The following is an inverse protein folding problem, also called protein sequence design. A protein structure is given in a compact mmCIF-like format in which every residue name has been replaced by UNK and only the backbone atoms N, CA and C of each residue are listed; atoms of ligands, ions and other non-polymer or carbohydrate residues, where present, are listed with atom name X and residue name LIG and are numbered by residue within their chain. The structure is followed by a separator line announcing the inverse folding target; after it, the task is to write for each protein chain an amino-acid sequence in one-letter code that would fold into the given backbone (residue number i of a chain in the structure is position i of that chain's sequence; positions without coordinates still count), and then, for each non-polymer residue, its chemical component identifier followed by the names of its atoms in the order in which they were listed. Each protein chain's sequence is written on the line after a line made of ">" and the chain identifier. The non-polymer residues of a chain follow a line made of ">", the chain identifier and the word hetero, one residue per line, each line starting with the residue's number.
data_IF_542899439096
#
_entry.id   IF_542899439096
#
_cell.length_a   1.000
_cell.length_b   1.000
_cell.length_c   1.000
_cell.angle_alpha   90.00
_cell.angle_beta   90.00
_cell.angle_gamma   90.00
#
_symmetry.space_group_name_H-M   'P 1'
#
loop_
_entity.id
_entity.type
_entity.pdbx_description
1 polymer ?
#
# COMPACT_ATOMS: atom_id res chain seq x y z
N UNK A 1 43.92 11.80 15.71
CA UNK A 1 43.64 12.63 14.99
C UNK A 1 42.10 13.14 15.27
N UNK A 2 41.16 12.17 16.36
CA UNK A 2 39.94 12.11 16.12
C UNK A 2 39.46 13.32 16.82
N UNK A 3 39.86 14.51 17.44
CA UNK A 3 39.66 15.48 18.26
C UNK A 3 38.66 17.03 17.60
N UNK A 4 38.93 16.83 16.54
CA UNK A 4 38.74 18.18 15.81
C UNK A 4 37.55 18.13 15.48
N UNK A 5 36.70 17.16 14.93
CA UNK A 5 35.49 16.89 13.99
C UNK A 5 34.40 17.06 15.03
N UNK A 6 34.50 16.82 16.03
CA UNK A 6 33.14 16.68 17.42
C UNK A 6 33.24 18.37 18.09
N UNK A 7 34.43 18.54 17.46
CA UNK A 7 34.10 20.24 17.75
C UNK A 7 33.78 21.52 17.32
N UNK A 8 33.90 21.42 15.81
CA UNK A 8 33.20 21.73 14.73
C UNK A 8 31.84 21.48 14.73
N UNK A 9 31.53 20.57 14.78
CA UNK A 9 29.64 20.05 15.14
C UNK A 9 29.01 20.52 16.13
N UNK A 10 29.96 20.78 17.42
CA UNK A 10 29.13 21.67 18.71
C UNK A 10 29.14 23.02 18.16
N UNK A 11 30.17 23.65 17.74
CA UNK A 11 29.77 25.12 17.37
C UNK A 11 29.17 25.58 16.26
N UNK A 12 28.60 24.33 15.69
CA UNK A 12 27.07 24.84 14.43
C UNK A 12 25.95 24.65 15.19
N UNK A 13 25.64 24.32 16.48
CA UNK A 13 24.37 23.99 17.22
C UNK A 13 24.29 25.40 18.08
N UNK A 14 22.70 25.45 18.68
CA UNK A 14 22.27 26.75 18.81
C UNK A 14 21.28 25.48 20.29
N UNK A 15 21.43 26.48 21.42
CA UNK A 15 20.15 25.52 22.09
C UNK A 15 18.71 26.05 22.31
N UNK A 16 17.90 25.75 21.89
CA UNK A 16 16.40 26.58 22.43
C UNK A 16 15.96 25.93 23.82
N UNK A 17 16.48 26.85 24.87
CA UNK A 17 16.36 26.26 26.10
C UNK A 17 14.63 25.95 26.76
N UNK A 18 13.55 26.44 26.28
CA UNK A 18 12.56 26.65 26.75
C UNK A 18 11.90 25.38 26.44
N UNK A 19 12.06 24.55 24.71
CA UNK A 19 11.93 23.11 24.60
C UNK A 19 12.99 22.26 24.64
N UNK A 20 14.49 22.70 25.33
CA UNK A 20 15.56 21.87 25.62
C UNK A 20 16.05 21.21 24.34
N UNK A 21 15.89 21.96 23.07
CA UNK A 21 16.35 21.71 21.62
C UNK A 21 17.34 21.96 21.20
N UNK A 22 18.66 21.22 20.65
CA UNK A 22 19.48 21.26 19.85
C UNK A 22 19.16 21.63 18.57
N UNK A 23 19.51 23.03 17.81
CA UNK A 23 19.10 23.10 16.83
C UNK A 23 20.28 23.68 15.71
N UNK A 24 21.11 23.42 14.20
CA UNK A 24 21.38 23.75 13.99
C UNK A 24 21.27 25.45 13.29
N UNK A 25 22.45 26.17 13.98
CA UNK A 25 22.76 27.15 13.76
C UNK A 25 22.08 27.94 12.30
N UNK A 26 22.23 27.59 11.59
CA UNK A 26 21.83 28.23 9.74
C UNK A 26 20.61 27.90 10.06
N UNK A 27 19.78 27.43 11.03
CA UNK A 27 18.53 27.41 11.52
C UNK A 27 17.34 28.16 11.98
N UNK A 28 18.57 28.92 13.11
CA UNK A 28 17.91 29.22 14.18
C UNK A 28 17.00 30.26 14.07
N UNK A 29 17.04 31.23 13.02
CA UNK A 29 15.80 32.17 13.07
C UNK A 29 14.39 31.47 12.31
N UNK A 30 14.63 30.32 11.17
CA UNK A 30 13.65 29.73 10.57
C UNK A 30 12.81 28.84 11.50
N UNK A 31 13.51 28.89 12.52
CA UNK A 31 12.89 27.65 13.85
C UNK A 31 12.64 28.50 14.66
N UNK A 32 12.81 29.59 15.14
CA UNK A 32 12.65 30.67 16.60
C UNK A 32 10.92 30.90 15.58
N UNK A 33 10.78 31.30 14.34
CA UNK A 33 9.96 31.55 14.17
C UNK A 33 8.60 30.84 13.65
N UNK A 34 8.79 29.59 13.72
CA UNK A 34 8.11 28.50 13.86
C UNK A 34 7.31 28.17 14.89
N UNK A 35 8.75 28.00 15.77
CA UNK A 35 7.77 27.83 17.65
C UNK A 35 6.86 28.98 17.94
N UNK A 36 7.33 30.55 17.31
CA UNK A 36 6.70 31.75 17.92
C UNK A 36 5.01 31.45 17.46
N UNK A 37 5.24 31.42 16.27
CA UNK A 37 3.77 30.82 15.34
C UNK A 37 2.76 29.74 16.15
N UNK A 38 3.65 28.73 16.51
CA UNK A 38 2.96 27.39 17.38
C UNK A 38 2.87 28.22 18.34
N UNK A 39 2.99 29.36 19.37
CA UNK A 39 2.93 29.47 20.78
C UNK A 39 1.99 30.28 20.03
N UNK A 40 1.79 31.31 19.48
CA UNK A 40 0.28 31.84 18.80
C UNK A 40 -0.95 31.87 18.51
N UNK A 41 -0.74 30.43 17.73
CA UNK A 41 -1.64 29.46 17.23
C UNK A 41 -2.26 28.71 18.60
N UNK A 42 -1.91 28.22 19.46
CA UNK A 42 -1.77 26.94 20.67
C UNK A 42 -1.80 25.65 20.08
N UNK A 43 -0.43 25.79 19.23
CA UNK A 43 0.02 24.00 18.35
C UNK A 43 1.48 24.00 18.93
N UNK A 44 1.52 22.58 19.05
CA UNK A 44 2.60 22.11 19.52
C UNK A 44 4.22 21.97 18.76
N UNK A 45 4.92 22.58 19.03
CA UNK A 45 6.04 22.22 17.91
C UNK A 45 6.86 21.19 17.72
N UNK A 46 6.51 20.50 18.64
CA UNK A 46 7.20 19.07 18.78
C UNK A 46 7.23 18.02 19.65
N UNK A 47 6.14 17.21 18.93
CA UNK A 47 6.37 16.75 17.57
C UNK A 47 5.46 17.78 16.83
N UNK A 48 5.79 18.54 15.79
CA UNK A 48 4.63 19.35 14.87
C UNK A 48 3.81 18.30 14.11
N UNK A 49 2.55 18.40 14.33
CA UNK A 49 1.45 17.57 13.26
C UNK A 49 1.91 18.90 11.98
N UNK A 50 1.92 17.75 10.76
CA UNK A 50 1.23 18.36 9.03
C UNK A 50 1.30 19.15 8.96
N UNK A 51 0.12 18.70 9.54
CA UNK A 51 -0.83 19.77 9.04
C UNK A 51 -1.00 21.72 9.79
N UNK A 52 -0.31 21.75 11.10
CA UNK A 52 0.45 22.85 11.64
C UNK A 52 1.43 22.74 10.89
N UNK A 53 2.19 22.27 10.08
CA UNK A 53 3.34 23.03 9.21
C UNK A 53 2.93 23.96 8.18
N UNK A 54 1.66 22.97 7.17
CA UNK A 54 1.53 23.04 6.31
C UNK A 54 0.70 24.82 6.68
N UNK A 55 -0.54 24.68 7.77
CA UNK A 55 -0.80 26.37 7.57
C UNK A 55 0.77 27.15 7.97
N UNK A 56 1.35 26.98 9.11
CA UNK A 56 2.45 27.80 9.18
C UNK A 56 2.94 28.27 7.98
N UNK A 57 3.25 27.93 6.69
CA UNK A 57 3.87 27.67 5.31
C UNK A 57 2.83 28.62 4.47
N UNK A 58 1.16 28.92 4.68
CA UNK A 58 0.44 29.29 4.22
C UNK A 58 0.54 30.95 4.51
N UNK A 59 0.34 30.88 6.22
CA UNK A 59 0.14 31.99 6.80
C UNK A 59 1.42 32.97 6.41
N UNK A 60 2.63 32.36 6.55
CA UNK A 60 4.08 33.02 6.10
C UNK A 60 4.37 32.53 4.22
N UNK A 61 3.88 33.32 3.28
CA UNK A 61 4.61 33.32 2.14
C UNK A 61 5.53 33.87 1.88
N UNK A 62 6.46 32.86 1.31
CA UNK A 62 7.74 33.81 0.77
C UNK A 62 8.39 33.20 -0.86
N UNK A 63 9.05 33.60 -1.11
CA UNK A 63 9.85 32.70 -2.31
C UNK A 63 9.89 31.05 -1.61
N UNK A 64 9.45 30.42 -3.06
CA UNK A 64 9.86 28.71 -2.61
C UNK A 64 11.13 28.54 -1.94
N UNK A 65 12.49 29.18 -2.19
CA UNK A 65 13.21 28.97 -2.06
C UNK A 65 13.48 28.76 -0.54
N UNK A 66 12.86 29.95 0.12
CA UNK A 66 13.17 30.40 1.49
C UNK A 66 12.14 29.34 2.31
N UNK A 67 10.40 29.12 1.73
CA UNK A 67 9.51 27.92 1.49
C UNK A 67 10.47 26.54 2.14
N UNK A 68 11.26 26.21 1.18
CA UNK A 68 11.79 24.86 1.46
C UNK A 68 13.52 25.02 2.48
N UNK A 69 13.82 26.08 2.78
CA UNK A 69 14.76 26.19 3.36
C UNK A 69 13.91 26.13 5.55
N UNK A 70 13.03 27.03 5.15
CA UNK A 70 12.30 26.65 6.82
C UNK A 70 11.17 24.95 6.78
N UNK A 71 10.93 24.60 5.83
CA UNK A 71 10.95 23.29 5.72
C UNK A 71 12.23 22.46 6.01
N UNK A 72 13.15 22.62 5.81
CA UNK A 72 14.71 22.15 6.04
C UNK A 72 14.70 22.40 7.55
N UNK A 73 14.36 23.40 8.37
CA UNK A 73 14.77 23.70 9.12
C UNK A 73 13.96 23.16 10.34
N UNK A 74 12.85 22.89 10.43
CA UNK A 74 11.58 22.38 11.11
C UNK A 74 11.79 20.56 10.61
N UNK A 75 12.30 20.53 9.65
CA UNK A 75 12.68 18.58 9.29
C UNK A 75 13.81 18.51 10.37
N UNK A 76 15.01 19.01 10.46
CA UNK A 76 16.40 19.07 10.20
C UNK A 76 16.04 19.44 12.14
N UNK A 77 15.55 19.75 13.04
CA UNK A 77 14.89 19.36 14.42
C UNK A 77 14.39 18.36 14.78
N UNK A 78 13.23 18.23 13.97
CA UNK A 78 11.96 16.83 13.86
C UNK A 78 13.39 15.27 13.79
N UNK A 79 14.64 15.38 13.15
CA UNK A 79 14.70 13.98 12.87
C UNK A 79 15.80 14.10 13.76
N UNK A 80 16.65 14.99 14.44
CA UNK A 80 17.77 15.02 15.07
C UNK A 80 17.08 14.99 16.53
N UNK A 81 15.78 15.12 17.13
CA UNK A 81 15.10 14.84 18.13
C UNK A 81 14.37 13.49 17.91
N UNK A 82 14.80 12.67 16.93
CA UNK A 82 14.37 11.00 16.92
C UNK A 82 12.64 11.13 16.38
N UNK A 83 12.19 12.21 15.94
CA UNK A 83 11.09 12.60 15.59
C UNK A 83 11.02 12.25 14.62
N UNK A 84 9.63 11.65 13.58
CA UNK A 84 9.59 11.80 11.84
C UNK A 84 9.67 12.92 11.54
N UNK A 85 10.13 13.48 10.39
CA UNK A 85 10.48 15.06 9.32
C UNK A 85 8.70 15.67 9.47
N UNK A 86 8.21 16.23 9.76
CA UNK A 86 6.72 16.79 9.49
C UNK A 86 6.65 17.09 8.05
N UNK A 87 7.65 17.73 7.75
CA UNK A 87 7.39 18.41 6.49
C UNK A 87 7.64 17.59 4.75
N UNK A 88 8.04 16.29 5.16
CA UNK A 88 8.34 15.13 4.39
C UNK A 88 6.65 14.49 3.73
N UNK A 89 5.86 14.84 4.51
CA UNK A 89 4.48 14.08 4.07
C UNK A 89 3.93 15.20 2.88
N UNK A 90 2.90 14.43 1.93
CA UNK A 90 2.01 15.03 0.72
C UNK A 90 1.48 16.14 1.43
N UNK A 91 1.14 15.89 2.34
CA UNK A 91 0.22 17.78 2.33
C UNK A 91 1.25 18.95 2.70
N UNK A 92 1.72 18.69 3.37
CA UNK A 92 3.30 19.76 3.34
C UNK A 92 3.38 19.94 1.63
N UNK A 93 3.96 18.90 0.69
CA UNK A 93 4.20 18.78 -0.53
C UNK A 93 3.60 20.32 -1.39
N UNK A 94 2.51 19.25 -1.32
CA UNK A 94 0.94 20.13 -2.03
C UNK A 94 0.75 21.88 -2.34
N UNK A 95 1.19 21.95 -0.57
CA UNK A 95 0.66 23.20 -0.45
C UNK A 95 2.29 24.38 -1.13
N UNK A 96 3.80 23.44 -1.28
CA UNK A 96 4.68 24.14 -1.62
C UNK A 96 4.59 24.12 -2.96
N UNK A 97 3.92 23.31 -3.53
CA UNK A 97 3.64 23.27 -5.18
C UNK A 97 2.72 23.14 -5.46
N UNK A 98 2.15 24.41 -6.13
CA UNK A 98 0.43 24.87 -6.79
C UNK A 98 0.96 23.82 -7.83
N UNK A 99 1.36 23.72 -8.90
CA UNK A 99 1.55 22.54 -10.44
C UNK A 99 1.41 21.39 -9.85
N UNK A 100 2.04 20.67 -9.11
CA UNK A 100 1.90 19.28 -8.59
C UNK A 100 0.90 19.29 -7.85
N UNK A 101 0.59 19.91 -7.01
CA UNK A 101 -0.77 19.61 -6.15
C UNK A 101 -1.88 19.56 -7.79
N UNK A 102 -1.83 20.40 -7.95
CA UNK A 102 -3.12 20.55 -9.38
C UNK A 102 -3.00 19.06 -10.20
N UNK A 103 -1.75 18.63 -10.85
CA UNK A 103 -1.57 17.32 -11.46
C UNK A 103 -1.85 16.57 -10.39
N UNK A 104 -1.73 16.14 -9.36
CA UNK A 104 -2.03 15.10 -8.36
C UNK A 104 -3.80 15.12 -8.29
N UNK A 105 -4.43 16.25 -8.26
CA UNK A 105 -5.65 16.33 -8.46
C UNK A 105 -6.72 15.94 -9.62
N UNK A 106 -5.61 16.78 -10.86
CA UNK A 106 -6.22 15.59 -11.44
C UNK A 106 -6.25 14.05 -11.96
N UNK A 107 -5.20 13.88 -11.62
CA UNK A 107 -4.62 12.24 -11.42
C UNK A 107 -5.48 11.46 -10.44
N UNK A 108 -6.29 12.19 -8.99
CA UNK A 108 -7.06 11.68 -8.24
C UNK A 108 -8.76 11.64 -8.76
N UNK A 109 -8.77 12.48 -9.51
CA UNK A 109 -10.32 12.43 -10.19
C UNK A 109 -10.11 11.59 -11.36
N UNK A 110 -9.15 11.03 -12.03
CA UNK A 110 -9.45 9.69 -12.82
C UNK A 110 -9.02 8.36 -12.26
N UNK A 111 -8.10 8.99 -11.01
CA UNK A 111 -8.29 7.06 -10.17
C UNK A 111 -9.51 7.09 -9.84
N UNK A 112 -10.44 7.77 -9.46
CA UNK A 112 -11.37 7.58 -8.72
C UNK A 112 -13.03 7.50 -9.90
N UNK A 113 -12.69 7.68 -11.03
CA UNK A 113 -13.30 7.26 -11.63
C UNK A 113 -13.00 5.98 -12.29
N UNK A 114 -11.96 5.98 -12.22
CA UNK A 114 -11.42 4.56 -13.14
C UNK A 114 -11.86 3.37 -11.98
N UNK A 115 -11.93 3.61 -10.24
CA UNK A 115 -12.02 3.37 -9.42
C UNK A 115 -13.53 2.61 -9.50
N UNK A 116 -14.72 3.64 -9.76
CA UNK A 116 -16.20 3.54 -9.92
C UNK A 116 -16.18 2.36 -10.75
N UNK A 117 -15.69 2.74 -12.01
CA UNK A 117 -15.85 1.29 -13.43
C UNK A 117 -15.88 0.08 -13.12
N UNK A 118 -15.00 -0.34 -12.02
CA UNK A 118 -14.58 -1.31 -11.58
C UNK A 118 -15.50 -2.30 -11.23
N UNK A 119 -15.56 -4.03 -11.64
CA UNK A 119 -16.30 -5.12 -11.37
C UNK A 119 -16.21 -5.34 -9.75
N UNK A 120 -17.54 -5.08 -9.60
CA UNK A 120 -18.22 -5.67 -7.62
C UNK A 120 -18.90 -6.69 -7.65
N UNK A 121 -18.86 -7.90 -8.78
CA UNK A 121 -19.72 -9.15 -8.51
C UNK A 121 -18.70 -9.62 -9.54
N UNK A 122 -19.36 -11.45 -9.45
CA UNK A 122 -18.46 -12.16 -10.30
C UNK A 122 -17.24 -12.57 -10.20
N UNK A 123 -17.19 -14.16 -9.91
CA UNK A 123 -15.45 -14.96 -9.47
C UNK A 123 -14.65 -14.99 -10.51
N UNK A 124 -13.92 -14.83 -10.73
CA UNK A 124 -13.31 -13.56 -9.93
C UNK A 124 -12.80 -12.52 -9.88
N UNK A 125 -13.58 -12.12 -11.48
CA UNK A 125 -13.46 -10.40 -11.49
C UNK A 125 -14.30 -9.33 -10.37
N UNK A 126 -15.11 -9.70 -9.22
CA UNK A 126 -15.16 -8.87 -8.33
C UNK A 126 -14.17 -8.69 -7.36
N UNK A 127 -13.75 -10.09 -7.49
CA UNK A 127 -12.64 -9.95 -6.18
C UNK A 127 -11.77 -8.76 -6.27
N UNK A 128 -10.88 -9.10 -7.73
CA UNK A 128 -9.98 -8.24 -7.76
C UNK A 128 -10.71 -6.60 -8.11
N UNK A 129 -11.63 -6.54 -8.61
CA UNK A 129 -12.41 -5.19 -8.83
C UNK A 129 -12.31 -4.70 -7.57
N UNK A 130 -13.19 -5.21 -6.70
CA UNK A 130 -13.02 -4.54 -5.03
C UNK A 130 -11.83 -4.15 -4.90
N UNK A 131 -10.89 -5.23 -4.68
CA UNK A 131 -9.82 -4.90 -4.17
C UNK A 131 -9.00 -3.48 -5.14
N UNK A 132 -8.77 -3.67 -6.26
CA UNK A 132 -8.33 -2.54 -7.26
C UNK A 132 -8.83 -1.25 -7.03
N UNK A 133 -10.09 -1.38 -6.72
CA UNK A 133 -10.84 0.12 -6.82
C UNK A 133 -10.69 0.37 -5.52
N UNK A 134 -10.10 0.24 -3.91
CA UNK A 134 -9.80 0.56 -2.77
C UNK A 134 -8.44 0.79 -3.57
N UNK A 135 -7.46 0.05 -3.83
CA UNK A 135 -6.10 0.56 -4.26
C UNK A 135 -6.18 1.77 -5.20
N UNK A 136 -6.96 2.02 -5.80
CA UNK A 136 -7.30 3.36 -6.63
C UNK A 136 -7.85 4.71 -6.24
N UNK A 137 -8.52 4.44 -4.91
CA UNK A 137 -9.12 5.35 -3.82
C UNK A 137 -7.89 6.00 -3.11
N UNK A 138 -7.41 4.59 -2.48
CA UNK A 138 -5.75 5.09 -1.88
C UNK A 138 -4.76 5.91 -2.47
N UNK A 139 -4.85 5.62 -3.73
CA UNK A 139 -3.52 6.00 -4.90
C UNK A 139 -4.20 7.67 -5.17
N UNK A 140 -5.33 7.94 -4.79
CA UNK A 140 -6.07 9.00 -5.60
C UNK A 140 -5.48 9.82 -4.21
N UNK A 141 -5.40 10.21 -2.90
CA UNK A 141 -5.07 10.90 -2.13
C UNK A 141 -3.83 11.51 -2.16
N UNK A 142 -2.75 10.53 -3.02
CA UNK A 142 -1.32 10.78 -3.40
C UNK A 142 -0.64 10.71 -1.88
N UNK A 143 -0.64 9.42 -1.29
CA UNK A 143 -0.16 8.48 -0.14
C UNK A 143 1.03 7.77 -1.36
N UNK A 144 2.34 7.59 -1.16
CA UNK A 144 3.03 6.75 -1.05
C UNK A 144 2.70 5.43 -1.69
N UNK A 145 2.99 4.26 -2.37
CA UNK A 145 3.08 3.11 -2.29
C UNK A 145 3.41 2.32 -1.10
N UNK A 146 4.22 2.71 -0.87
CA UNK A 146 4.94 1.67 0.41
C UNK A 146 4.22 2.01 1.75
N UNK A 147 3.47 3.50 1.83
CA UNK A 147 2.58 4.10 3.14
C UNK A 147 0.97 2.95 2.98
N UNK A 148 0.77 3.08 1.37
CA UNK A 148 -0.50 2.38 1.07
C UNK A 148 -0.47 0.98 1.40
N UNK A 149 1.08 0.24 0.91
CA UNK A 149 1.29 -1.40 1.26
C UNK A 149 1.38 -1.46 2.69
N UNK A 150 1.66 -0.39 3.49
CA UNK A 150 1.71 -0.94 4.73
C UNK A 150 0.82 -0.15 5.82
N UNK A 151 -0.49 0.20 5.60
CA UNK A 151 -1.54 0.25 5.74
C UNK A 151 -2.75 -1.49 6.64
N UNK A 152 -3.13 -1.35 7.36
CA UNK A 152 -3.95 -1.89 8.47
C UNK A 152 -5.51 -2.24 7.84
N UNK A 153 -5.62 -3.02 8.49
CA UNK A 153 -7.58 -3.03 8.43
C UNK A 153 -7.95 -1.94 9.17
N UNK A 154 -7.37 -1.56 10.45
CA UNK A 154 -7.40 -0.26 11.55
C UNK A 154 -7.45 0.69 11.22
N UNK A 155 -6.10 0.96 10.12
CA UNK A 155 -5.61 1.84 10.04
C UNK A 155 -7.15 2.84 8.80
N UNK A 156 -7.90 2.16 8.34
CA UNK A 156 -9.17 3.07 7.84
C UNK A 156 -10.15 3.04 8.94
N UNK A 157 -10.91 4.32 8.45
CA UNK A 157 -12.24 4.78 9.28
C UNK A 157 -13.00 5.35 8.43
N UNK A 158 -14.52 5.19 8.69
CA UNK A 158 -15.37 5.57 8.13
C UNK A 158 -15.82 6.98 9.01
N UNK A 159 -15.82 8.29 9.03
CA UNK A 159 -16.05 9.37 9.66
C UNK A 159 -17.08 10.17 9.23
N UNK A 160 -18.30 9.26 9.47
CA UNK A 160 -19.73 9.45 8.36
C UNK A 160 -19.36 8.90 6.99
N UNK A 161 -19.47 9.93 6.19
CA UNK A 161 -19.54 9.70 4.86
C UNK A 161 -17.80 9.93 4.61
N UNK A 162 -16.82 10.42 5.65
CA UNK A 162 -15.73 10.70 4.78
C UNK A 162 -14.92 9.40 5.32
N UNK A 163 -14.11 8.47 4.58
CA UNK A 163 -12.99 7.27 4.25
C UNK A 163 -11.66 8.74 4.70
N UNK A 164 -11.32 8.66 6.07
CA UNK A 164 -9.70 8.60 6.75
C UNK A 164 -8.97 7.50 6.78
N UNK A 165 -8.00 7.63 5.96
CA UNK A 165 -6.75 7.04 6.06
C UNK A 165 -5.73 7.14 7.32
N UNK A 166 -4.98 6.31 8.33
CA UNK A 166 -4.01 6.98 9.26
C UNK A 166 -2.74 5.90 8.59
N UNK A 167 -2.05 6.89 8.52
CA UNK A 167 -0.54 6.09 7.73
C UNK A 167 0.14 5.88 9.13
N UNK A 168 1.26 5.09 9.43
CA UNK A 168 2.06 4.57 10.20
C UNK A 168 2.86 5.68 11.15
N UNK A 169 3.24 6.90 10.03
CA UNK A 169 3.88 7.83 10.33
C UNK A 169 2.83 8.85 11.67
N UNK A 170 1.46 8.71 11.19
CA UNK A 170 0.58 9.52 12.20
C UNK A 170 0.18 10.38 10.86
N UNK A 171 0.13 10.26 9.52
CA UNK A 171 -0.26 11.73 8.05
C UNK A 171 -2.03 10.80 8.51
N UNK A 172 -2.51 11.82 8.07
CA UNK A 172 -4.45 11.82 8.00
C UNK A 172 -4.52 12.15 6.48
N UNK A 173 -4.72 10.94 5.81
CA UNK A 173 -5.27 11.08 4.62
C UNK A 173 -7.19 11.57 4.76
N UNK A 174 -7.92 12.10 4.39
CA UNK A 174 -9.27 12.20 4.14
C UNK A 174 -9.81 12.41 2.78
N UNK A 175 -10.67 11.27 2.67
CA UNK A 175 -11.25 11.10 1.04
C UNK A 175 -12.38 11.64 1.44
N UNK A 176 -13.18 12.91 1.03
CA UNK A 176 -14.99 13.59 1.19
C UNK A 176 -15.18 12.81 -0.05
N UNK A 177 -16.60 12.74 0.26
CA UNK A 177 -17.41 12.72 -0.88
C UNK A 177 -17.42 13.77 -2.18
N UNK A 178 -17.74 12.88 -2.87
CA UNK A 178 -18.37 13.97 -3.77
C UNK A 178 -19.33 14.87 -3.80
N UNK A 179 -18.75 16.13 -3.62
CA UNK A 179 -19.97 17.52 -3.52
C UNK A 179 -20.72 17.62 -4.45
N UNK A 180 -20.50 17.16 -5.65
CA UNK A 180 -21.81 17.79 -7.07
C UNK A 180 -22.55 16.49 -6.69
N UNK A 181 -22.40 15.11 -6.83
CA UNK A 181 -23.42 13.93 -6.80
C UNK A 181 -24.15 13.66 -5.45
N UNK A 182 -23.25 14.17 -4.11
CA UNK A 182 -23.57 13.48 -2.99
C UNK A 182 -22.96 11.99 -2.63
N UNK A 183 -22.79 11.43 -3.65
CA UNK A 183 -22.10 10.13 -3.73
C UNK A 183 -20.72 9.91 -2.75
N UNK A 184 -20.87 8.82 -2.16
CA UNK A 184 -19.19 8.74 -1.16
C UNK A 184 -19.14 7.00 -2.00
N UNK A 185 -18.55 7.36 -3.41
CA UNK A 185 -17.58 5.95 -3.92
C UNK A 185 -16.86 5.46 -2.92
N UNK A 186 -15.74 6.19 -2.62
CA UNK A 186 -14.63 5.57 -1.29
C UNK A 186 -15.01 4.78 -0.34
N UNK A 187 -16.68 5.57 0.42
CA UNK A 187 -16.52 4.83 1.66
C UNK A 187 -17.73 3.49 1.26
N UNK A 188 -17.93 3.68 0.15
CA UNK A 188 -19.21 2.38 -1.06
C UNK A 188 -17.90 1.40 -0.86
N UNK A 189 -16.82 2.05 -1.63
CA UNK A 189 -15.87 0.24 -2.20
C UNK A 189 -14.84 0.69 -1.24
N UNK A 190 -14.51 0.95 0.30
CA UNK A 190 -14.21 0.52 1.30
C UNK A 190 -15.06 -0.71 2.06
N UNK A 191 -16.19 -0.13 2.01
CA UNK A 191 -17.34 -1.51 2.26
C UNK A 191 -17.58 -2.65 1.62
N UNK A 192 -17.74 -2.64 0.32
CA UNK A 192 -17.34 -3.92 -0.28
C UNK A 192 -16.05 -4.60 -0.38
N UNK A 193 -14.92 -4.03 0.03
CA UNK A 193 -13.67 -4.66 0.44
C UNK A 193 -13.39 -4.86 1.64
N UNK A 194 -13.84 -4.52 2.58
CA UNK A 194 -14.10 -4.77 4.13
C UNK A 194 -15.08 -5.84 4.16
N UNK A 195 -15.92 -6.15 3.42
CA UNK A 195 -17.04 -7.30 3.55
C UNK A 195 -16.16 -8.32 3.11
N UNK A 196 -15.20 -8.25 1.79
CA UNK A 196 -14.85 -9.48 1.23
C UNK A 196 -13.67 -9.98 2.71
N UNK A 197 -13.30 -9.54 3.29
CA UNK A 197 -12.19 -9.63 4.27
C UNK A 197 -12.59 -9.97 5.53
N UNK A 198 -14.28 -9.49 6.06
CA UNK A 198 -15.50 -10.26 6.93
C UNK A 198 -15.67 -11.46 6.98
N UNK A 199 -16.05 -11.46 5.58
CA UNK A 199 -16.00 -12.64 5.29
C UNK A 199 -15.30 -13.93 4.96
N UNK A 200 -14.02 -13.96 4.84
CA UNK A 200 -13.07 -14.62 4.98
C UNK A 200 -12.58 -14.85 6.22
N UNK A 201 -12.46 -14.20 7.32
CA UNK A 201 -12.20 -13.88 8.26
C UNK A 201 -13.17 -15.26 8.73
N UNK A 202 -14.81 -15.00 8.59
CA UNK A 202 -15.78 -15.96 9.07
C UNK A 202 -15.45 -17.52 8.26
N UNK A 203 -15.30 -17.64 7.20
CA UNK A 203 -14.99 -18.88 6.23
C UNK A 203 -13.70 -18.67 5.81
N UNK A 204 -12.62 -19.43 6.19
CA UNK A 204 -11.46 -19.23 5.38
C UNK A 204 -11.22 -20.16 4.37
N UNK A 205 -11.77 -19.46 3.51
CA UNK A 205 -11.66 -20.69 2.12
C UNK A 205 -12.02 -19.97 1.21
N UNK A 206 -11.53 -19.79 -0.39
CA UNK A 206 -12.10 -19.24 -1.37
C UNK A 206 -13.19 -19.77 -2.53
N UNK A 207 -13.30 -20.96 -1.74
CA UNK A 207 -14.98 -22.01 -2.28
C UNK A 207 -15.55 -21.32 -2.01
N UNK A 208 -16.18 -21.11 -0.96
CA UNK A 208 -17.52 -20.41 0.04
C UNK A 208 -17.47 -18.89 -0.16
N UNK A 209 -16.37 -18.04 -0.58
CA UNK A 209 -16.26 -16.44 -1.33
C UNK A 209 -16.52 -16.59 -2.54
N UNK A 210 -16.49 -17.83 -3.56
CA UNK A 210 -16.94 -17.56 -4.74
C UNK A 210 -18.16 -17.71 -5.13
N UNK A 211 -19.47 -18.42 -4.18
CA UNK A 211 -20.41 -18.25 -4.04
C UNK A 211 -21.11 -17.30 -3.59
N UNK A 212 -20.69 -16.48 -2.73
CA UNK A 212 -21.08 -14.85 -1.95
C UNK A 212 -20.81 -14.22 -2.91
N UNK A 213 -19.59 -13.91 -3.84
CA UNK A 213 -19.61 -12.93 -4.89
C UNK A 213 -20.37 -13.51 -6.23
N UNK A 214 -21.51 -14.49 -5.99
CA UNK A 214 -22.49 -14.49 -6.64
C UNK A 214 -23.69 -14.26 -6.68
N UNK A 215 -23.67 -14.67 -5.49
CA UNK A 215 -24.96 -14.10 -4.72
C UNK A 215 -24.93 -14.02 -3.30
N UNK A 216 -24.55 -12.13 -2.75
CA UNK A 216 -24.30 -12.30 -1.99
C UNK A 216 -25.28 -12.56 -0.58
N UNK A 217 -24.60 -13.21 0.73
CA UNK A 217 -25.24 -13.21 1.67
C UNK A 217 -25.23 -12.37 2.64
N UNK A 218 -25.71 -11.47 3.70
CA UNK A 218 -25.47 -10.48 4.30
C UNK A 218 -24.43 -11.23 5.62
N UNK A 219 -23.63 -10.00 5.73
CA UNK A 219 -21.82 -10.42 6.10
C UNK A 219 -21.95 -9.32 7.29
N UNK A 220 -21.70 -9.65 8.08
CA UNK A 220 -22.00 -8.30 9.23
C UNK A 220 -20.41 -7.86 9.70
N UNK A 221 -20.06 -6.88 9.20
CA UNK A 221 -18.93 -6.45 9.93
C UNK A 221 -18.96 -6.09 11.32
N UNK A 222 -18.29 -7.11 11.99
CA UNK A 222 -17.98 -6.94 13.43
C UNK A 222 -17.75 -6.09 13.46
N UNK A 223 -16.66 -5.25 14.86
CA UNK A 223 -15.98 -4.85 14.93
C UNK A 223 -14.70 -5.46 14.97
N UNK A 224 -13.69 -5.00 14.48
CA UNK A 224 -12.59 -5.90 14.10
C UNK A 224 -11.43 -5.94 15.60
N UNK A 225 -11.35 -7.20 16.00
CA UNK A 225 -10.46 -8.06 16.65
C UNK A 225 -9.24 -7.19 16.68
N UNK A 226 -8.28 -7.86 17.78
CA UNK A 226 -6.95 -7.00 17.68
C UNK A 226 -5.85 -7.71 16.56
N UNK A 227 -6.37 -8.84 16.38
CA UNK A 227 -5.80 -9.83 14.99
C UNK A 227 -5.96 -9.55 13.58
N UNK A 228 -7.32 -9.15 13.44
CA UNK A 228 -8.04 -8.53 12.20
C UNK A 228 -7.53 -7.50 11.98
N UNK A 229 -7.39 -6.87 13.18
CA UNK A 229 -7.43 -5.18 12.82
C UNK A 229 -5.71 -5.15 12.21
N UNK A 230 -4.71 -5.77 12.34
CA UNK A 230 -3.10 -5.89 12.13
C UNK A 230 -2.48 -6.50 11.24
N UNK A 231 -3.77 -7.37 10.20
CA UNK A 231 -3.70 -7.87 9.05
C UNK A 231 -3.83 -6.53 8.03
N UNK A 232 -2.68 -6.67 6.73
CA UNK A 232 -2.75 -6.29 5.84
C UNK A 232 -4.31 -5.77 5.09
N UNK A 233 -4.34 -4.34 4.86
CA UNK A 233 -5.59 -4.28 4.07
C UNK A 233 -5.38 -4.13 2.58
N UNK A 234 -4.34 -4.62 1.96
CA UNK A 234 -4.03 -4.94 0.91
C UNK A 234 -3.21 -6.45 0.46
N UNK A 235 -3.57 -7.77 0.62
CA UNK A 235 -3.00 -8.60 0.37
C UNK A 235 -3.02 -8.63 -1.11
N UNK A 236 -2.12 -9.54 -1.55
CA UNK A 236 -2.11 -9.82 -3.21
C UNK A 236 -2.97 -10.86 -2.71
N UNK A 237 -3.68 -10.97 -4.33
CA UNK A 237 -4.51 -12.13 -5.21
C UNK A 237 -3.97 -12.78 -5.96
N UNK A 238 -3.46 -14.32 -5.63
CA UNK A 238 -3.47 -15.09 -6.94
C UNK A 238 -4.31 -15.43 -8.29
N UNK A 239 -3.86 -15.85 -8.78
CA UNK A 239 -4.54 -16.46 -10.24
C UNK A 239 -5.68 -17.11 -9.50
N UNK A 240 -5.68 -17.68 -8.72
CA UNK A 240 -7.12 -18.44 -8.19
C UNK A 240 -7.84 -17.89 -6.95
N UNK A 241 -7.88 -16.65 -6.47
CA UNK A 241 -8.53 -15.87 -5.62
C UNK A 241 -8.04 -16.16 -4.00
N UNK A 242 -6.69 -16.37 -4.02
CA UNK A 242 -6.57 -16.83 -2.75
C UNK A 242 -5.65 -15.53 -2.29
N UNK A 243 -5.81 -15.44 -1.06
CA UNK A 243 -5.18 -14.39 0.04
C UNK A 243 -4.65 -15.32 0.71
N UNK A 244 -3.19 -15.19 0.71
CA UNK A 244 -2.05 -15.49 1.90
C UNK A 244 -2.16 -14.60 3.10
N UNK A 245 -1.81 -15.11 4.09
CA UNK A 245 -2.42 -14.73 5.52
C UNK A 245 -1.19 -13.49 5.96
N UNK A 246 -1.99 -12.58 6.30
CA UNK A 246 -0.72 -11.46 6.92
C UNK A 246 0.38 -11.07 5.63
N UNK A 247 0.45 -11.33 4.64
CA UNK A 247 1.45 -10.79 3.47
C UNK A 247 0.85 -9.64 2.79
N UNK A 248 1.11 -8.37 2.80
CA UNK A 248 0.78 -7.36 2.24
C UNK A 248 1.12 -7.43 0.73
N UNK A 249 0.86 -6.43 0.09
CA UNK A 249 1.10 -6.23 -1.51
C UNK A 249 2.55 -5.85 -1.45
N UNK A 250 3.16 -5.35 -2.60
CA UNK A 250 4.69 -4.57 -2.69
C UNK A 250 4.30 -3.22 -2.81
N UNK A 251 5.24 -2.66 -2.78
CA UNK A 251 4.81 -1.09 -3.57
C UNK A 251 5.10 -1.42 -5.23
N UNK A 252 6.11 -1.62 -5.75
CA UNK A 252 5.85 -2.14 -7.44
C UNK A 252 5.16 -2.41 -7.41
N UNK A 253 4.15 -3.67 -6.91
CA UNK A 253 2.93 -4.84 -7.95
C UNK A 253 2.04 -3.41 -7.69
N UNK A 254 1.92 -2.20 -6.55
CA UNK A 254 0.64 -1.34 -6.18
C UNK A 254 0.48 -0.71 -7.37
N UNK A 255 2.09 -0.22 -7.65
CA UNK A 255 2.58 1.03 -8.59
C UNK A 255 2.02 0.64 -10.17
N UNK A 256 2.47 -1.21 -10.69
CA UNK A 256 1.99 -1.54 -11.65
C UNK A 256 0.69 -1.56 -11.74
N UNK A 257 -0.46 -1.89 -11.08
CA UNK A 257 -1.61 -2.22 -11.25
C UNK A 257 -2.32 -0.63 -11.59
N UNK A 258 -1.97 0.57 -10.81
CA UNK A 258 -2.21 1.69 -11.06
C UNK A 258 -2.03 2.41 -12.47
N UNK A 259 -0.59 1.89 -12.73
CA UNK A 259 -0.57 2.24 -14.36
C UNK A 259 -1.31 2.00 -14.87
N UNK A 260 -1.64 0.14 -14.79
CA UNK A 260 -2.48 -0.64 -16.02
C UNK A 260 -3.47 -0.28 -16.02
N UNK A 261 -4.31 0.44 -14.43
CA UNK A 261 -5.55 1.06 -15.10
C UNK A 261 -5.46 2.48 -15.39
N UNK A 262 -4.83 2.93 -15.11
CA UNK A 262 -4.91 4.23 -15.56
C UNK A 262 -4.37 4.10 -17.39
N UNK A 263 -3.37 3.49 -18.17
CA UNK A 263 -3.55 3.22 -19.60
C UNK A 263 -4.34 2.19 -19.59
N UNK A 264 -5.46 1.62 -18.92
CA UNK A 264 -6.40 0.82 -19.48
C UNK A 264 -6.15 -0.73 -19.94
N UNK A 265 -5.06 -1.04 -19.77
CA UNK A 265 -4.22 -2.70 -19.04
C UNK A 265 -4.46 -3.32 -18.28
N UNK A 266 -5.11 -3.01 -17.85
CA UNK A 266 -5.84 -3.66 -16.48
C UNK A 266 -5.93 -5.10 -16.73
N UNK A 267 -5.27 -5.99 -15.61
CA UNK A 267 -5.90 -7.47 -16.44
C UNK A 267 -6.86 -7.77 -16.40
N UNK A 268 -7.76 -8.31 -17.75
CA UNK A 268 -9.19 -8.36 -17.77
C UNK A 268 -9.40 -10.01 -17.32
N UNK A 269 -10.17 -10.12 -15.63
CA UNK A 269 -10.31 -11.48 -15.36
C UNK A 269 -11.62 -12.03 -15.55
N UNK A 270 -11.84 -12.77 -17.38
CA UNK A 270 -13.13 -13.43 -17.38
C UNK A 270 -13.73 -13.98 -16.16
N UNK A 271 -15.62 -13.38 -15.95
CA UNK A 271 -16.03 -14.13 -15.01
C UNK A 271 -16.16 -15.62 -15.28
N UNK A 272 -15.66 -16.95 -14.24
CA UNK A 272 -16.26 -18.14 -14.30
C UNK A 272 -17.10 -18.04 -13.75
N UNK A 273 -18.45 -19.54 -14.65
CA UNK A 273 -19.56 -19.88 -14.33
C UNK A 273 -19.15 -20.41 -12.46
N UNK A 274 -20.08 -20.21 -11.73
CA UNK A 274 -19.88 -20.72 -10.59
C UNK A 274 -21.09 -21.86 -10.49
N UNK A 275 -20.70 -23.02 -10.44
CA UNK A 275 -21.75 -23.93 -10.49
C UNK A 275 -22.73 -24.15 -8.97
N UNK A 276 -23.78 -24.09 -9.12
CA UNK A 276 -24.67 -24.02 -8.22
C UNK A 276 -24.48 -24.95 -6.64
N UNK A 277 -24.99 -24.97 -5.47
CA UNK A 277 -24.10 -25.68 -4.76
C UNK A 277 -25.15 -27.23 -4.79
N UNK A 278 -26.56 -27.22 -4.69
CA UNK A 278 -27.78 -27.93 -5.47
C UNK A 278 -26.87 -28.81 -6.64
N UNK A 279 -26.61 -28.99 -7.77
CA UNK A 279 -25.58 -29.55 -8.46
C UNK A 279 -24.20 -29.98 -7.76
N UNK A 280 -24.05 -30.25 -6.85
CA UNK A 280 -23.06 -31.26 -6.04
C UNK A 280 -23.45 -32.59 -6.17
N UNK A 281 -23.39 -33.03 -7.28
CA UNK A 281 -23.73 -34.55 -7.59
C UNK A 281 -23.33 -34.99 -6.39
N UNK A 282 -23.58 -35.76 -5.43
CA UNK A 282 -22.67 -36.26 -4.51
C UNK A 282 -21.74 -37.20 -4.71
N UNK A 283 -20.76 -37.17 -4.70
CA UNK A 283 -19.96 -37.95 -5.13
C UNK A 283 -19.64 -39.22 -4.63
N UNK A 284 -20.14 -39.93 -4.88
CA UNK A 284 -20.44 -41.49 -4.78
C UNK A 284 -19.13 -41.74 -5.36
N UNK A 285 -18.33 -41.70 -4.07
CA UNK A 285 -17.02 -42.34 -4.14
C UNK A 285 -17.07 -44.18 -5.09
N UNK A 286 -16.84 -44.32 -6.48
CA UNK A 286 -16.89 -45.44 -6.68
C UNK A 286 -16.54 -46.34 -6.56
N UNK A 287 -16.97 -47.39 -5.98
CA UNK A 287 -16.47 -49.02 -5.58
C UNK A 287 -15.22 -49.28 -6.39
N UNK A 288 -13.89 -48.40 -6.03
CA UNK A 288 -12.79 -48.77 -6.87
C UNK A 288 -11.93 -49.70 -6.31
N UNK A 289 -12.34 -50.81 -6.91
CA UNK A 289 -11.76 -52.57 -6.65
C UNK A 289 -10.37 -51.97 -7.22
N UNK A 290 -9.52 -52.18 -6.32
CA UNK A 290 -7.99 -52.11 -6.97
C UNK A 290 -7.26 -53.06 -6.95
N UNK A 291 -6.28 -53.08 -7.91
CA UNK A 291 -5.62 -54.47 -8.36
C UNK A 291 -4.58 -54.35 -7.37
N UNK A 292 -4.53 -55.79 -6.47
CA UNK A 292 -3.51 -55.90 -5.58
C UNK A 292 -2.15 -55.38 -5.54
N UNK A 293 -1.39 -55.08 -6.61
CA UNK A 293 -0.38 -54.35 -7.06
C UNK A 293 -0.44 -53.19 -7.52
N UNK A 294 -1.61 -52.45 -7.64
CA UNK A 294 -1.98 -51.01 -7.98
C UNK A 294 -0.76 -49.83 -6.96
N UNK A 295 -0.51 -50.21 -5.93
CA UNK A 295 -0.01 -49.51 -5.35
C UNK A 295 1.86 -49.41 -5.35
N UNK A 296 2.09 -51.03 -6.18
CA UNK A 296 3.23 -50.84 -6.40
C UNK A 296 3.13 -50.53 -7.87
N UNK A 297 2.27 -50.47 -8.62
CA UNK A 297 2.79 -50.20 -10.57
C UNK A 297 2.47 -48.39 -9.75
N UNK A 298 1.93 -48.05 -8.75
CA UNK A 298 1.88 -46.44 -8.90
C UNK A 298 3.11 -46.10 -8.36
N UNK A 299 3.58 -46.90 -7.38
CA UNK A 299 5.47 -46.52 -6.49
C UNK A 299 6.57 -46.45 -7.72
N UNK A 300 6.29 -47.92 -8.55
CA UNK A 300 7.28 -48.15 -9.69
C UNK A 300 7.08 -47.05 -10.89
N UNK A 301 5.90 -46.30 -11.35
CA UNK A 301 5.83 -45.37 -12.44
C UNK A 301 6.15 -44.15 -11.47
N UNK A 302 6.11 -43.74 -10.16
CA UNK A 302 6.81 -42.58 -9.49
C UNK A 302 8.42 -43.00 -9.37
N UNK A 303 9.06 -43.73 -9.06
CA UNK A 303 10.24 -44.47 -9.05
C UNK A 303 10.92 -43.87 -10.50
N UNK A 304 10.07 -44.37 -11.79
CA UNK A 304 10.65 -43.85 -13.14
C UNK A 304 10.61 -42.95 -13.18
N UNK A 305 9.86 -42.30 -13.17
CA UNK A 305 9.51 -40.48 -13.36
C UNK A 305 10.24 -39.72 -12.51
N UNK A 306 10.93 -40.16 -10.98
CA UNK A 306 11.95 -39.58 -10.48
C UNK A 306 13.15 -39.57 -11.25
N UNK A 307 13.69 -41.30 -11.54
CA UNK A 307 15.00 -41.42 -12.58
C UNK A 307 14.86 -40.50 -13.64
N UNK A 308 13.84 -40.34 -14.36
CA UNK A 308 13.35 -39.87 -15.87
C UNK A 308 13.79 -37.95 -15.38
N UNK A 309 13.58 -37.67 -14.16
CA UNK A 309 13.61 -35.98 -13.60
C UNK A 309 15.00 -35.65 -13.42
N UNK A 310 15.90 -37.03 -12.59
CA UNK A 310 17.06 -36.44 -11.88
C UNK A 310 17.84 -36.07 -13.31
N UNK A 311 17.64 -36.99 -14.37
CA UNK A 311 18.80 -35.74 -15.88
C UNK A 311 18.37 -34.78 -15.80
N UNK A 312 17.08 -33.94 -15.83
CA UNK A 312 16.70 -32.65 -15.76
C UNK A 312 17.27 -31.33 -15.19
N UNK A 313 18.18 -32.18 -13.67
CA UNK A 313 18.69 -31.25 -12.81
C UNK A 313 19.90 -30.72 -14.05
N UNK A 314 20.88 -31.60 -14.57
CA UNK A 314 21.73 -31.24 -15.24
C UNK A 314 21.62 -30.26 -16.37
N UNK A 315 20.05 -30.15 -17.05
CA UNK A 315 20.25 -29.15 -17.94
C UNK A 315 19.57 -28.09 -17.46
N UNK A 316 19.08 -28.17 -16.42
CA UNK A 316 19.02 -26.56 -15.37
C UNK A 316 20.22 -25.86 -15.07
N UNK A 317 21.37 -26.61 -14.65
CA UNK A 317 22.56 -26.70 -14.42
C UNK A 317 23.07 -26.05 -15.15
N UNK A 318 22.97 -26.31 -16.59
CA UNK A 318 23.60 -25.85 -18.29
C UNK A 318 22.65 -24.39 -18.51
N UNK A 319 22.16 -24.56 -18.58
CA UNK A 319 21.02 -23.15 -18.26
C UNK A 319 21.13 -22.05 -17.54
N UNK A 320 21.49 -22.34 -16.56
CA UNK A 320 21.89 -21.45 -15.38
C UNK A 320 23.49 -20.71 -15.69
N UNK A 321 24.45 -21.90 -16.14
CA UNK A 321 25.49 -21.70 -16.44
C UNK A 321 25.45 -20.82 -17.71
N UNK A 322 24.54 -21.00 -18.65
CA UNK A 322 24.25 -19.68 -19.97
C UNK A 322 24.38 -19.18 -19.90
N UNK A 323 23.06 -18.53 -18.75
CA UNK A 323 22.48 -17.40 -18.50
C UNK A 323 23.69 -16.52 -17.90
N UNK A 324 24.02 -17.26 -16.83
CA UNK A 324 25.41 -16.24 -16.15
C UNK A 324 26.34 -15.55 -17.57
N UNK A 325 26.84 -16.72 -18.38
CA UNK A 325 27.68 -16.36 -19.21
C UNK A 325 26.71 -14.65 -19.74
N UNK A 326 25.73 -15.04 -20.23
CA UNK A 326 24.87 -13.92 -21.48
C UNK A 326 24.81 -12.71 -20.69
N UNK A 327 24.99 -12.92 -19.07
CA UNK A 327 24.53 -11.77 -18.01
C UNK A 327 26.35 -11.47 -17.91
N UNK A 328 27.17 -11.88 -17.87
CA UNK A 328 28.35 -11.31 -18.17
C UNK A 328 28.87 -10.56 -19.07
N UNK A 329 28.59 -11.48 -20.60
CA UNK A 329 28.74 -10.94 -21.87
C UNK A 329 27.97 -9.10 -22.21
N UNK A 330 26.88 -9.14 -21.77
CA UNK A 330 25.54 -7.69 -21.32
C UNK A 330 26.24 -6.83 -20.70
N UNK A 331 27.25 -6.92 -19.64
CA UNK A 331 27.56 -6.29 -18.38
C UNK A 331 28.77 -5.84 -19.19
N UNK A 332 29.65 -6.73 -19.55
CA UNK A 332 30.66 -6.18 -20.13
C UNK A 332 30.61 -5.15 -21.18
N UNK A 333 29.46 -5.28 -22.64
CA UNK A 333 29.21 -4.41 -23.45
C UNK A 333 28.47 -3.03 -23.04
N UNK A 334 27.86 -2.95 -21.47
CA UNK A 334 27.26 -1.69 -20.56
C UNK A 334 28.21 -1.17 -20.42
N UNK A 335 29.85 -2.28 -19.60
CA UNK A 335 30.80 -1.03 -19.14
C UNK A 335 31.78 -1.07 -20.05
N UNK A 336 31.87 -0.99 -21.39
CA UNK A 336 32.92 -0.64 -22.40
C UNK A 336 32.19 0.49 -23.16
N UNK A 337 31.36 0.93 -23.00
CA UNK A 337 30.96 2.52 -23.39
C UNK A 337 30.94 3.61 -22.27
#
# INVERSE_FOLDING_TARGET
>A
MSSTDDGVIRRNMVHDAALGLVIPARYRHDWALFVDWCAATDRRPIPAAPDSLALFLHEHPAAIATQRRRLSAVNAVHTGHGYPAPGRTETVRRHLDATRASRLDRLGQLLLQRAVGLPTTGWPSGLFGRRDALLLVLAATGMTFTDITRLRRRDLRLDGDILVATTRTGERFRIAPDLETGDTPAAAIYRRWAEIQAFLDQYPGTHLLRHHLTDPVDVVADPLDAEQGRQPLLPPIDRWGHLPHNQPMTAQSVSVLVRAHLSGHAPVRKVLPVRPPDDAEVWVEPQIDLDPDYYEHGTAARRRDHENLEDLAEVFDEIEARADVLFDELFAVLDGL
#
